data_IF_346271832902
#
_entry.id   IF_346271832902
#
_cell.length_a   1.000
_cell.length_b   1.000
_cell.length_c   1.000
_cell.angle_alpha   90.00
_cell.angle_beta   90.00
_cell.angle_gamma   90.00
#
_symmetry.space_group_name_H-M   'P 1'
#
loop_
_entity.id
_entity.type
_entity.pdbx_description
1 polymer ?
#
# COMPACT_ATOMS: atom_id res chain seq x y z
N UNK A 1 8.34 38.43 1.33
CA UNK A 1 6.22 38.26 1.12
C UNK A 1 6.31 37.43 0.14
N UNK A 2 6.29 35.99 0.59
CA UNK A 2 5.98 35.19 -0.34
C UNK A 2 4.25 35.65 -0.18
N UNK A 3 3.61 35.63 -1.60
CA UNK A 3 1.89 35.87 -1.58
C UNK A 3 1.34 34.17 -1.71
N UNK A 4 0.77 34.36 -0.25
CA UNK A 4 0.41 32.72 0.19
C UNK A 4 -0.86 32.26 -1.64
N UNK A 5 -0.77 31.67 -2.20
CA UNK A 5 -1.46 30.52 -3.02
C UNK A 5 -2.78 30.90 -2.68
N UNK A 6 -3.42 31.81 -3.29
CA UNK A 6 -4.93 31.97 -3.78
C UNK A 6 -5.93 31.14 -3.28
N UNK A 7 -6.38 31.11 -2.00
CA UNK A 7 -7.53 29.85 -1.92
C UNK A 7 -8.29 30.28 -2.62
N UNK A 8 -8.81 29.89 -4.11
CA UNK A 8 -10.11 29.40 -4.72
C UNK A 8 -10.69 28.69 -3.40
N UNK A 9 -11.93 29.16 -3.40
CA UNK A 9 -13.27 29.06 -2.82
C UNK A 9 -13.05 27.66 -2.60
N UNK A 10 -13.14 27.02 -0.77
CA UNK A 10 -12.53 25.48 -1.17
C UNK A 10 -14.01 24.40 -1.80
N UNK A 11 -13.63 24.03 -2.91
CA UNK A 11 -14.33 23.28 -3.19
C UNK A 11 -14.12 22.05 -2.13
N UNK A 12 -14.97 21.46 -2.13
CA UNK A 12 -15.09 20.08 -1.06
C UNK A 12 -14.18 18.78 -1.62
N UNK A 13 -13.38 18.84 -2.59
CA UNK A 13 -12.56 18.21 -3.22
C UNK A 13 -11.32 18.64 -3.13
N UNK A 14 -10.39 19.70 -2.48
CA UNK A 14 -9.22 20.21 -2.53
C UNK A 14 -8.26 19.59 -1.71
N UNK A 15 -8.92 18.86 -0.73
CA UNK A 15 -8.08 18.05 0.57
C UNK A 15 -7.98 16.59 -0.19
N UNK A 16 -9.13 15.61 -0.36
CA UNK A 16 -8.86 14.96 -0.85
C UNK A 16 -7.87 14.78 -2.22
N UNK A 17 -7.79 15.85 -3.00
CA UNK A 17 -6.99 15.70 -4.39
C UNK A 17 -5.81 15.56 -3.60
N UNK A 18 -5.48 16.72 -2.89
CA UNK A 18 -4.18 16.47 -1.84
C UNK A 18 -3.48 15.60 -1.37
N UNK A 19 -4.20 14.98 -0.57
CA UNK A 19 -3.83 13.77 -0.07
C UNK A 19 -4.32 12.28 -0.77
N UNK A 20 -4.88 12.62 -2.10
CA UNK A 20 -5.01 11.14 -2.99
C UNK A 20 -3.27 11.75 -3.61
N UNK A 21 -2.87 12.45 -4.47
CA UNK A 21 -1.99 12.63 -4.75
C UNK A 21 -0.52 11.89 -4.20
N UNK A 22 -0.43 13.28 -2.82
CA UNK A 22 0.54 12.47 -1.42
C UNK A 22 0.76 10.93 -1.06
N UNK A 23 -0.44 10.35 -1.11
CA UNK A 23 -0.57 8.66 -0.94
C UNK A 23 -0.44 8.11 -2.35
N UNK A 24 -0.38 8.61 -3.38
CA UNK A 24 -0.05 8.42 -4.19
C UNK A 24 1.93 7.80 -4.99
N UNK A 25 2.26 9.27 -4.74
CA UNK A 25 3.33 9.01 -4.41
C UNK A 25 4.21 8.41 -3.43
N UNK A 26 3.30 8.34 -1.99
CA UNK A 26 4.08 7.44 -1.28
C UNK A 26 3.97 6.08 -1.48
N UNK A 27 3.13 5.59 -2.23
CA UNK A 27 2.92 4.26 -2.25
C UNK A 27 3.51 3.69 -3.34
N UNK A 28 4.10 4.54 -4.82
CA UNK A 28 4.97 4.57 -5.69
C UNK A 28 6.20 4.18 -5.32
N UNK A 29 6.68 5.01 -4.14
CA UNK A 29 8.02 4.77 -3.68
C UNK A 29 7.78 3.25 -2.71
N UNK A 30 7.15 3.10 -2.10
CA UNK A 30 6.71 1.83 -1.42
C UNK A 30 6.80 0.58 -2.39
N UNK A 31 6.19 0.91 -2.91
CA UNK A 31 5.93 0.06 -4.32
C UNK A 31 7.21 -0.54 -5.06
N UNK A 32 8.55 0.55 -5.16
CA UNK A 32 9.55 0.40 -5.77
C UNK A 32 10.40 -0.63 -4.40
N UNK A 33 10.31 0.71 -3.12
CA UNK A 33 11.33 -0.73 -2.01
C UNK A 33 10.66 -1.66 -1.78
N UNK A 34 9.76 -2.36 -1.69
CA UNK A 34 9.26 -3.16 -1.88
C UNK A 34 9.66 -4.38 -2.56
N UNK A 35 9.21 -4.11 -4.24
CA UNK A 35 10.03 -4.81 -5.09
C UNK A 35 12.06 -4.98 -5.09
N UNK A 36 12.50 -4.06 -4.64
CA UNK A 36 13.76 -4.15 -4.60
C UNK A 36 14.19 -5.15 -3.10
N UNK A 37 13.69 -5.00 -2.50
CA UNK A 37 14.09 -5.46 -1.10
C UNK A 37 13.35 -7.03 -0.93
N UNK A 38 12.28 -7.54 -1.38
CA UNK A 38 11.60 -8.72 -1.93
C UNK A 38 12.57 -9.67 -2.41
N UNK A 39 13.11 -8.92 -4.04
CA UNK A 39 14.11 -9.85 -4.78
C UNK A 39 15.80 -9.67 -4.26
N UNK A 40 16.06 -9.20 -2.93
CA UNK A 40 17.37 -9.21 -2.10
C UNK A 40 17.29 -10.48 -1.44
N UNK A 41 15.94 -10.29 -1.00
CA UNK A 41 15.77 -11.49 0.22
C UNK A 41 16.29 -12.38 -0.26
N UNK A 42 14.57 -12.85 -1.26
CA UNK A 42 15.07 -14.07 -1.92
C UNK A 42 16.68 -14.46 -3.23
N UNK A 43 16.84 -13.31 -2.99
CA UNK A 43 18.41 -14.14 -3.72
C UNK A 43 19.45 -14.39 -2.39
N UNK A 44 19.22 -13.71 -1.79
CA UNK A 44 20.24 -14.09 -0.17
C UNK A 44 19.60 -15.54 0.51
N UNK A 45 18.11 -15.51 0.44
CA UNK A 45 18.01 -17.08 0.89
C UNK A 45 18.33 -18.16 0.16
N UNK A 46 17.94 -18.03 -0.98
CA UNK A 46 18.58 -19.37 -2.22
C UNK A 46 19.91 -19.25 -2.35
N UNK A 47 20.44 -18.38 -2.18
CA UNK A 47 22.05 -18.66 -1.90
C UNK A 47 22.90 -18.92 -0.73
N UNK A 48 21.83 -18.97 0.49
CA UNK A 48 22.33 -19.21 1.72
C UNK A 48 21.99 -20.87 1.83
N UNK A 49 20.52 -20.99 1.04
CA UNK A 49 20.22 -23.05 0.84
C UNK A 49 21.27 -23.60 0.14
N UNK A 50 21.65 -23.06 -0.67
CA UNK A 50 22.88 -23.99 -1.84
C UNK A 50 24.36 -24.15 -1.26
N UNK A 51 24.41 -23.06 0.31
CA UNK A 51 25.69 -22.91 0.27
C UNK A 51 26.62 -22.49 -0.49
N UNK A 52 26.35 -21.54 -1.25
CA UNK A 52 26.96 -20.92 -2.07
C UNK A 52 27.95 -19.63 -2.13
N UNK A 53 27.64 -18.96 -1.34
CA UNK A 53 28.73 -18.11 -0.68
C UNK A 53 29.52 -18.14 0.90
N UNK A 54 30.72 -18.06 1.11
CA UNK A 54 31.29 -18.89 1.91
C UNK A 54 31.68 -17.35 3.12
N UNK A 55 30.74 -16.35 2.98
CA UNK A 55 30.65 -15.12 3.53
C UNK A 55 29.29 -14.83 3.62
N UNK A 56 27.89 -15.19 3.47
CA UNK A 56 26.78 -15.38 3.76
C UNK A 56 26.40 -16.01 5.24
N UNK A 57 25.88 -15.39 6.13
CA UNK A 57 25.70 -15.56 7.07
C UNK A 57 24.14 -15.77 7.40
N UNK A 58 23.18 -16.56 8.48
CA UNK A 58 22.23 -16.86 8.65
C UNK A 58 21.37 -15.30 8.94
N UNK A 59 22.11 -14.21 9.20
CA UNK A 59 21.88 -12.94 10.29
C UNK A 59 21.63 -12.11 8.65
N UNK A 60 22.45 -12.65 7.95
CA UNK A 60 22.32 -11.46 6.87
C UNK A 60 20.90 -11.74 5.94
N UNK A 61 20.54 -13.14 5.76
CA UNK A 61 18.95 -13.56 5.37
C UNK A 61 18.44 -12.98 6.53
N UNK A 62 18.18 -13.22 7.89
CA UNK A 62 17.36 -12.71 8.54
C UNK A 62 16.91 -10.90 8.55
N UNK A 63 18.48 -10.39 8.15
CA UNK A 63 18.42 -8.74 8.30
C UNK A 63 17.35 -8.70 7.08
N UNK A 64 17.81 -9.30 5.73
CA UNK A 64 16.89 -8.46 3.87
C UNK A 64 15.72 -9.47 4.51
N UNK A 65 15.10 -9.75 5.45
CA UNK A 65 13.17 -10.50 5.50
C UNK A 65 13.00 -9.24 5.87
N UNK A 66 13.39 -9.23 7.43
CA UNK A 66 12.84 -8.14 8.28
C UNK A 66 12.91 -6.53 7.11
N UNK A 67 13.63 -6.43 6.25
CA UNK A 67 13.52 -5.47 5.58
C UNK A 67 12.17 -5.31 4.68
N UNK A 68 12.38 -6.91 4.34
CA UNK A 68 11.47 -6.85 2.85
C UNK A 68 10.03 -7.09 3.82
N UNK A 69 9.56 -7.51 4.59
CA UNK A 69 8.60 -7.72 5.32
C UNK A 69 7.75 -6.89 6.13
N UNK A 70 8.65 -5.21 6.41
CA UNK A 70 8.40 -3.85 6.78
C UNK A 70 8.31 -3.42 5.26
N UNK A 71 9.02 -3.31 4.32
CA UNK A 71 8.31 -2.67 3.20
C UNK A 71 7.21 -3.31 2.61
N UNK A 72 6.91 -4.25 2.72
CA UNK A 72 5.59 -4.88 2.14
C UNK A 72 4.34 -4.40 3.38
N UNK A 73 4.48 -4.75 4.36
CA UNK A 73 3.76 -3.53 5.32
C UNK A 73 3.48 -2.04 5.14
N UNK A 74 4.38 -1.62 4.58
CA UNK A 74 4.83 -0.16 4.73
C UNK A 74 3.50 -0.01 3.01
N UNK A 75 3.90 -1.11 2.08
CA UNK A 75 2.93 -0.99 1.12
C UNK A 75 1.78 -1.00 0.91
N UNK A 76 1.16 -2.05 1.58
CA UNK A 76 -0.08 -2.24 2.11
C UNK A 76 -0.83 -1.25 3.09
N UNK A 77 -0.27 -0.54 3.41
CA UNK A 77 -0.58 0.35 4.09
C UNK A 77 -0.89 1.56 3.15
N UNK A 78 0.12 2.08 2.56
CA UNK A 78 0.44 3.16 1.57
C UNK A 78 -0.93 3.04 0.40
N UNK A 79 -0.96 1.83 0.18
CA UNK A 79 -2.07 1.03 -1.13
C UNK A 79 -3.16 1.77 -0.57
N UNK A 80 -3.79 1.07 0.69
CA UNK A 80 -5.04 1.09 1.31
C UNK A 80 -5.26 2.86 1.42
N UNK A 81 -4.78 3.36 1.79
CA UNK A 81 -4.53 5.38 1.91
C UNK A 81 -4.82 5.82 0.91
N UNK A 82 -4.01 5.07 0.06
CA UNK A 82 -4.36 5.87 -1.74
C UNK A 82 -5.85 5.12 -1.93
N UNK A 83 -6.35 4.35 -1.70
CA UNK A 83 -7.59 4.00 -2.54
C UNK A 83 -8.78 4.86 -1.61
N UNK A 84 -8.25 4.87 -0.46
CA UNK A 84 -9.83 5.62 0.53
C UNK A 84 -10.08 7.40 0.07
N UNK A 85 -8.13 7.69 -0.17
CA UNK A 85 -8.44 8.82 -0.03
C UNK A 85 -8.61 9.10 -1.86
N UNK A 86 -8.42 8.46 -2.63
CA UNK A 86 -9.16 8.49 -3.80
C UNK A 86 -10.72 8.24 -3.93
N UNK A 87 -11.11 7.36 -3.40
CA UNK A 87 -12.44 7.53 -3.44
C UNK A 87 -13.06 8.43 -2.82
N UNK A 88 -12.59 9.41 -2.02
CA UNK A 88 -13.11 10.41 -0.97
C UNK A 88 -12.95 11.71 -2.30
N UNK A 89 -12.44 10.96 -3.02
CA UNK A 89 -12.14 12.99 -4.25
C UNK A 89 -12.98 12.37 -5.24
N UNK A 90 -13.37 10.64 -5.68
CA UNK A 90 -14.39 11.23 -6.58
C UNK A 90 -15.97 11.04 -5.86
N UNK A 91 -15.83 11.12 -5.25
CA UNK A 91 -17.17 11.50 -3.83
C UNK A 91 -17.46 12.47 -3.76
N UNK A 92 -16.80 12.93 -3.63
CA UNK A 92 -16.88 14.84 -2.99
C UNK A 92 -16.81 15.39 -4.83
N UNK A 93 -16.60 14.96 -6.05
CA UNK A 93 -16.61 15.49 -7.02
C UNK A 93 -18.20 14.68 -7.78
N UNK A 94 -18.95 14.10 -7.07
CA UNK A 94 -20.26 13.47 -7.38
C UNK A 94 -20.05 12.27 -8.22
N UNK A 95 -18.76 11.62 -8.40
CA UNK A 95 -18.28 10.30 -9.55
C UNK A 95 -18.34 9.38 -8.81
N UNK A 96 -18.89 7.95 -9.78
CA UNK A 96 -18.90 7.01 -8.96
C UNK A 96 -17.11 6.40 -8.18
N UNK A 97 -17.34 6.03 -7.17
CA UNK A 97 -16.04 5.75 -6.59
C UNK A 97 -15.26 4.73 -7.40
N UNK A 98 -13.87 4.70 -7.60
CA UNK A 98 -12.93 3.55 -8.22
C UNK A 98 -13.46 2.08 -7.78
N UNK A 99 -12.97 1.22 -8.22
CA UNK A 99 -13.52 -0.34 -7.83
C UNK A 99 -12.15 -0.30 -6.35
N UNK A 100 -12.81 -0.86 -5.18
CA UNK A 100 -11.67 -1.56 -4.34
C UNK A 100 -11.39 -2.68 -4.50
N UNK A 101 -9.78 -2.75 -4.07
CA UNK A 101 -9.18 -3.83 -3.85
C UNK A 101 -10.12 -5.00 -2.43
N UNK A 102 -10.06 -6.15 -3.03
CA UNK A 102 -10.94 -6.93 -2.22
C UNK A 102 -9.58 -7.22 -1.04
N UNK A 103 -9.97 -7.26 0.45
CA UNK A 103 -9.01 -7.11 1.49
C UNK A 103 -7.99 -6.26 1.87
N UNK A 104 -7.72 -5.41 1.12
CA UNK A 104 -6.75 -4.61 1.13
C UNK A 104 -7.34 -3.80 2.72
N UNK A 105 -7.79 -3.20 3.22
CA UNK A 105 -8.49 -2.55 3.80
C UNK A 105 -7.92 -3.35 5.58
N UNK A 106 -8.76 -4.95 5.15
CA UNK A 106 -8.62 -5.59 6.19
C UNK A 106 -7.28 -5.93 6.66
N UNK A 107 -5.94 -5.86 5.16
CA UNK A 107 -5.07 -6.74 5.38
C UNK A 107 -4.34 -5.15 6.12
N UNK A 108 -4.49 -4.45 5.78
CA UNK A 108 -4.17 -2.78 6.37
C UNK A 108 -4.40 -2.97 7.80
N UNK A 109 -5.57 -3.07 8.31
CA UNK A 109 -5.84 -3.39 9.42
C UNK A 109 -5.33 -4.34 10.61
N UNK A 110 -4.77 -5.61 9.39
CA UNK A 110 -4.23 -6.82 10.52
C UNK A 110 -2.83 -6.53 10.61
N UNK A 111 -2.18 -5.39 9.96
CA UNK A 111 -0.77 -5.01 9.84
C UNK A 111 -0.99 -3.98 11.08
N UNK A 112 -1.65 -2.92 10.54
CA UNK A 112 -1.57 -1.97 11.96
C UNK A 112 -2.20 -2.07 13.72
N UNK A 113 -2.49 -3.53 13.30
CA UNK A 113 -3.38 -4.06 14.87
C UNK A 113 -2.41 -5.40 15.29
N UNK A 114 -1.17 -5.68 14.45
CA UNK A 114 -0.57 -6.97 14.80
C UNK A 114 -0.52 -7.00 16.35
N UNK A 115 -0.20 -6.15 17.18
CA UNK A 115 0.09 -5.74 18.34
C UNK A 115 -0.71 -6.69 19.14
N UNK A 116 -1.86 -6.56 19.40
CA UNK A 116 -2.77 -7.02 19.67
C UNK A 116 -3.31 -8.18 19.31
N UNK A 117 -2.82 -9.01 18.43
CA UNK A 117 -2.77 -10.32 17.97
C UNK A 117 -1.65 -11.40 18.46
N UNK A 118 -2.54 -12.59 18.66
CA UNK A 118 -1.84 -14.09 19.08
C UNK A 118 -0.74 -14.79 18.18
N UNK A 119 0.50 -14.32 18.19
CA UNK A 119 1.54 -15.02 17.73
C UNK A 119 2.20 -16.65 17.89
N UNK A 120 1.84 -16.97 16.95
CA UNK A 120 2.47 -18.80 16.59
C UNK A 120 3.79 -18.54 16.56
N UNK A 121 4.72 -19.15 17.42
CA UNK A 121 5.75 -18.51 16.62
C UNK A 121 6.47 -19.51 15.75
N UNK A 122 6.12 -21.21 16.54
CA UNK A 122 6.27 -21.96 15.55
C UNK A 122 5.57 -22.12 14.24
N UNK A 123 4.84 -21.48 13.97
CA UNK A 123 3.80 -21.23 12.71
C UNK A 123 4.33 -20.26 11.74
N UNK A 124 4.70 -19.28 12.89
CA UNK A 124 5.04 -17.80 12.30
C UNK A 124 3.73 -17.26 11.51
N UNK A 125 2.76 -17.21 12.40
CA UNK A 125 0.96 -17.22 11.40
C UNK A 125 0.55 -16.09 13.29
N UNK A 126 -0.10 -14.75 12.50
CA UNK A 126 -0.47 -14.01 13.64
C UNK A 126 -2.55 -14.88 14.12
N UNK A 127 -2.75 -14.66 14.62
CA UNK A 127 -4.77 -14.95 15.05
C UNK A 127 -5.07 -13.86 15.76
N UNK A 128 -6.54 -13.93 15.56
CA UNK A 128 -7.05 -12.87 16.27
C UNK A 128 -7.06 -12.91 18.06
N UNK A 129 -6.60 -11.67 18.64
CA UNK A 129 -6.12 -12.32 20.19
C UNK A 129 -7.81 -12.50 20.33
N UNK A 130 -7.86 -12.33 22.17
CA UNK A 130 -9.10 -12.71 22.98
C UNK A 130 -10.26 -11.43 23.04
N UNK A 131 -9.48 -10.09 23.02
CA UNK A 131 -10.12 -8.66 22.58
C UNK A 131 -10.54 -8.97 21.28
N UNK A 132 -11.02 -9.29 20.20
CA UNK A 132 -11.79 -9.40 19.24
C UNK A 132 -11.13 -8.17 18.13
N UNK A 133 -9.81 -8.29 17.50
CA UNK A 133 -8.69 -7.43 16.62
C UNK A 133 -9.80 -7.09 15.98
N UNK A 134 -10.30 -5.92 15.10
CA UNK A 134 -11.15 -5.21 13.98
C UNK A 134 -10.30 -5.43 12.91
N UNK A 135 -9.30 -6.33 12.90
CA UNK A 135 -8.64 -6.79 11.73
C UNK A 135 -8.26 -7.88 10.96
N UNK A 136 -7.77 -8.93 11.91
CA UNK A 136 -7.36 -10.06 11.52
C UNK A 136 -8.71 -10.94 10.94
N UNK A 137 -9.81 -10.63 12.33
CA UNK A 137 -11.03 -11.80 11.58
C UNK A 137 -11.89 -11.56 10.63
N UNK A 138 -11.68 -10.36 9.59
CA UNK A 138 -11.69 -10.34 8.16
C UNK A 138 -10.91 -10.67 7.40
N UNK A 139 -9.99 -11.06 7.32
CA UNK A 139 -8.95 -11.59 6.75
C UNK A 139 -9.28 -13.16 5.83
N UNK A 140 -9.33 -13.78 5.15
CA UNK A 140 -9.16 -15.21 4.29
C UNK A 140 -8.31 -16.36 5.83
N UNK A 141 -9.22 -17.22 6.26
CA UNK A 141 -9.17 -17.84 7.47
C UNK A 141 -8.92 -17.06 8.50
N UNK A 142 -8.95 -15.89 9.10
CA UNK A 142 -8.37 -15.10 9.83
C UNK A 142 -6.93 -15.12 10.57
N UNK A 143 -6.39 -15.29 9.35
CA UNK A 143 -4.81 -15.41 9.86
C UNK A 143 -3.96 -14.51 9.03
N UNK A 144 -2.99 -13.92 9.49
CA UNK A 144 -1.96 -13.12 8.59
C UNK A 144 -0.57 -13.95 8.94
N UNK A 145 0.12 -14.49 7.90
CA UNK A 145 1.52 -14.94 7.89
C UNK A 145 2.65 -14.08 7.72
N UNK A 146 3.63 -14.16 9.00
CA UNK A 146 4.57 -13.17 9.01
C UNK A 146 5.90 -13.60 8.15
N UNK A 147 6.10 -14.76 7.86
CA UNK A 147 6.73 -15.40 6.75
C UNK A 147 6.44 -15.11 5.63
N UNK A 148 7.83 -14.60 4.98
CA UNK A 148 7.69 -14.12 3.62
C UNK A 148 7.86 -15.74 2.80
N UNK A 149 6.88 -16.46 2.31
CA UNK A 149 6.54 -17.49 1.64
C UNK A 149 7.31 -17.32 0.33
N UNK A 150 8.21 -18.03 -0.20
CA UNK A 150 8.52 -17.91 -1.91
C UNK A 150 7.47 -17.79 -3.01
N UNK A 151 6.21 -18.18 -2.04
CA UNK A 151 5.01 -17.92 -3.46
C UNK A 151 4.89 -16.67 -3.98
N UNK A 152 5.12 -15.65 -3.64
CA UNK A 152 4.76 -14.24 -4.72
C UNK A 152 4.00 -13.38 -3.82
N UNK A 153 3.24 -14.43 -2.44
CA UNK A 153 1.86 -13.48 -1.91
C UNK A 153 2.71 -12.73 -0.41
N UNK A 154 1.70 -11.45 -0.43
CA UNK A 154 2.03 -10.24 0.28
C UNK A 154 0.86 -10.89 1.42
N UNK A 155 2.39 -11.17 2.88
CA UNK A 155 1.31 -11.66 3.86
C UNK A 155 0.43 -12.79 3.64
N UNK A 156 0.68 -13.67 2.75
CA UNK A 156 -0.40 -14.73 2.24
C UNK A 156 -1.22 -14.71 1.73
N UNK A 157 -1.93 -12.99 2.22
CA UNK A 157 -3.27 -12.65 1.38
C UNK A 157 -3.29 -12.60 0.26
N UNK A 158 -2.76 -11.25 -0.37
CA UNK A 158 -2.73 -10.86 -1.80
C UNK A 158 -1.40 -11.26 -2.68
N UNK A 159 -1.31 -11.52 -3.95
CA UNK A 159 -0.05 -11.37 -4.33
C UNK A 159 0.19 -9.98 -4.44
N UNK A 160 1.49 -10.45 -4.76
CA UNK A 160 1.92 -9.06 -5.14
C UNK A 160 1.81 -8.13 -6.52
N UNK A 161 1.40 -9.02 -7.39
CA UNK A 161 1.62 -8.79 -8.90
C UNK A 161 0.07 -8.16 -8.95
N UNK A 162 -0.79 -8.73 -7.71
CA UNK A 162 -2.32 -8.23 -7.70
C UNK A 162 -2.13 -7.18 -7.63
N UNK A 163 -1.82 -6.75 -6.42
CA UNK A 163 -1.57 -5.10 -5.56
C UNK A 163 -0.92 -4.21 -6.77
N UNK A 164 0.16 -5.01 -7.48
CA UNK A 164 1.04 -4.05 -8.06
C UNK A 164 -0.18 -3.35 -9.14
N UNK A 165 -0.72 -4.46 -9.83
CA UNK A 165 -1.84 -3.71 -10.96
C UNK A 165 -2.64 -3.14 -10.50
N UNK A 166 -3.56 -3.05 -9.38
CA UNK A 166 -4.04 -1.93 -8.93
C UNK A 166 -3.83 -0.95 -8.55
N UNK A 167 -2.66 -1.26 -8.12
CA UNK A 167 -2.36 0.63 -7.71
C UNK A 167 -1.70 1.06 -8.88
N UNK A 168 -1.40 0.14 -9.88
CA UNK A 168 -1.03 1.15 -11.26
C UNK A 168 -2.85 1.97 -11.78
N UNK A 169 -4.14 0.71 -11.72
CA UNK A 169 -4.96 1.00 -12.11
C UNK A 169 -5.59 2.37 -11.18
N UNK A 170 -5.44 2.76 -9.86
CA UNK A 170 -5.44 4.03 -8.87
C UNK A 170 -4.43 4.86 -9.55
N UNK A 171 -3.53 4.54 -10.01
CA UNK A 171 -2.14 5.91 -10.19
C UNK A 171 -3.04 6.31 -11.92
N UNK A 172 -3.65 5.50 -12.79
CA UNK A 172 -4.60 6.05 -14.00
C UNK A 172 -5.51 6.66 -13.63
N UNK A 173 -6.41 6.55 -12.99
CA UNK A 173 -7.67 7.11 -12.33
C UNK A 173 -7.22 8.34 -11.89
N UNK A 174 -6.17 8.65 -10.96
CA UNK A 174 -5.72 10.17 -10.48
C UNK A 174 -5.38 10.88 -12.04
N UNK A 175 -4.77 10.38 -12.70
CA UNK A 175 -3.69 10.59 -13.77
C UNK A 175 -5.04 11.01 -14.74
N UNK A 176 -6.07 10.83 -14.69
CA UNK A 176 -7.57 11.00 -15.56
C UNK A 176 -7.87 12.28 -14.83
N UNK A 177 -8.06 12.48 -13.58
CA UNK A 177 -8.47 13.26 -12.54
C UNK A 177 -7.78 14.63 -12.64
N UNK A 178 -6.25 14.73 -13.04
CA UNK A 178 -5.66 15.67 -12.91
C UNK A 178 -5.53 16.34 -14.63
N UNK A 179 -5.83 15.31 -15.43
CA UNK A 179 -6.07 16.06 -16.89
C UNK A 179 -7.07 16.72 -16.87
N UNK A 180 -8.24 15.91 -16.72
CA UNK A 180 -9.81 16.81 -16.51
C UNK A 180 -9.71 17.82 -15.49
N UNK A 181 -8.85 18.42 -14.18
CA UNK A 181 -8.76 19.58 -13.81
C UNK A 181 -7.91 20.28 -14.50
N UNK A 182 -6.60 19.74 -15.55
CA UNK A 182 -6.06 20.62 -15.64
C UNK A 182 -6.54 21.36 -17.49
N UNK A 183 -7.51 20.82 -17.56
CA UNK A 183 -8.34 21.16 -18.78
C UNK A 183 -9.31 22.23 -18.14
N UNK A 184 -10.47 21.97 -17.55
CA UNK A 184 -11.11 22.96 -16.96
C UNK A 184 -10.31 23.98 -16.55
N UNK A 185 -9.49 24.19 -15.99
CA UNK A 185 -8.48 25.66 -15.55
C UNK A 185 -8.04 25.89 -17.01
N UNK A 186 -7.68 25.32 -18.00
CA UNK A 186 -7.34 26.46 -19.14
C UNK A 186 -8.69 26.84 -19.92
N UNK A 187 -9.60 26.32 -19.94
CA UNK A 187 -10.73 26.30 -20.23
C UNK A 187 -11.19 27.63 -19.68
N UNK A 188 -11.32 27.96 -18.19
CA UNK A 188 -11.76 28.79 -17.06
C UNK A 188 -10.79 30.46 -17.79
N UNK A 189 -9.34 29.81 -17.88
CA UNK A 189 -8.59 30.71 -18.04
C UNK A 189 -8.86 31.71 -19.82
N UNK A 190 -9.07 30.99 -20.99
CA UNK A 190 -9.54 31.14 -21.86
C UNK A 190 -10.73 31.95 -22.08
N UNK A 191 -11.96 31.78 -21.29
CA UNK A 191 -13.13 32.26 -21.61
C UNK A 191 -13.65 33.75 -20.55
N UNK A 192 -12.12 34.07 -20.00
CA UNK A 192 -12.08 35.70 -19.45
C UNK A 192 -12.92 35.28 -18.49
N UNK A 193 -13.17 34.49 -17.48
CA UNK A 193 -13.46 34.64 -16.16
C UNK A 193 -12.65 34.58 -14.94
#
# INVERSE_FOLDING_TARGET
MTEPLQSFDSADDDVPLFLARSWAERTVNALRDARALRRRFRSLDEAHERMDVDHLTWNDVQTAFGEAWTAECLLVITASQFEVWLTKLYLARGRPAPERMPYLRELRNAVVHLDESEIDEDEWTATPGPSQGRGLGALPHAELTIWLNGTGNILNVISADTLEAHVDTLLDELGEELDDFARDWYEMLRSGR
#
